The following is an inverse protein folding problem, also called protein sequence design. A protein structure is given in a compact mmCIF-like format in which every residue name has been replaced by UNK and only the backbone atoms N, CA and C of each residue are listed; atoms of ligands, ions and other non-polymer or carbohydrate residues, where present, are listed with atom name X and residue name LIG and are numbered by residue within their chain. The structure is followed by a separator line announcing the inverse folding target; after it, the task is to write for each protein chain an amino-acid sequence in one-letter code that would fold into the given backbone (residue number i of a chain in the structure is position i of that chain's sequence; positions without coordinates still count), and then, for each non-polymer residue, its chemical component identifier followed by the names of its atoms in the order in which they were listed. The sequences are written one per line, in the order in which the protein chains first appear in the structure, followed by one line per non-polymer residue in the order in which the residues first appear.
data_IF_024810664177
#
_entry.id   IF_024810664177
#
_cell.length_a   1.000
_cell.length_b   1.000
_cell.length_c   1.000
_cell.angle_alpha   90.00
_cell.angle_beta   90.00
_cell.angle_gamma   90.00
#
_symmetry.space_group_name_H-M   'P 1'
#
loop_
_entity.id
_entity.type
_entity.pdbx_description
1 polymer ?
#
# COMPACT_ATOMS: atom_id res chain seq x y z
N UNK A 1 10.93 13.30 -13.81
CA UNK A 1 11.13 12.59 -13.12
C UNK A 1 9.68 11.92 -12.83
N UNK A 2 9.29 10.54 -13.63
CA UNK A 2 7.47 9.95 -13.16
C UNK A 2 7.78 9.83 -11.97
N UNK A 3 7.13 10.64 -10.83
CA UNK A 3 6.74 9.45 -9.42
C UNK A 3 5.81 8.39 -10.03
N UNK A 4 5.56 7.42 -10.07
CA UNK A 4 4.21 6.56 -10.14
C UNK A 4 4.07 6.02 -8.64
N UNK A 5 3.33 7.37 -8.57
CA UNK A 5 2.83 7.21 -7.43
C UNK A 5 1.33 6.05 -7.32
N UNK A 6 1.28 5.09 -6.61
CA UNK A 6 0.12 4.68 -6.52
C UNK A 6 -1.25 5.27 -5.66
N UNK A 7 -2.13 6.09 -6.85
CA UNK A 7 -2.83 6.81 -6.27
C UNK A 7 -4.15 6.11 -5.00
N UNK A 8 -4.29 5.90 -4.70
CA UNK A 8 -6.04 5.36 -4.06
C UNK A 8 -6.64 6.23 -4.77
N UNK A 9 -7.54 5.77 -5.47
CA UNK A 9 -8.41 7.10 -6.45
C UNK A 9 -9.56 5.76 -6.56
N UNK A 10 -10.93 5.41 -5.61
CA UNK A 10 -11.95 5.56 -5.85
C UNK A 10 -12.91 6.21 -5.71
N UNK A 11 -13.60 6.77 -6.91
CA UNK A 11 -14.13 7.39 -7.85
C UNK A 11 -15.24 7.68 -6.32
N UNK A 12 -16.54 5.99 -5.72
CA UNK A 12 -16.94 6.84 -4.65
C UNK A 12 -16.55 7.22 -3.83
N UNK A 13 -15.35 6.95 -3.13
CA UNK A 13 -14.81 7.82 -2.22
C UNK A 13 -14.12 8.76 -2.43
N UNK A 14 -13.98 9.33 -3.47
CA UNK A 14 -13.26 10.80 -3.77
C UNK A 14 -14.88 11.83 -3.89
N UNK A 15 -16.02 10.94 -3.92
CA UNK A 15 -17.41 11.82 -4.02
C UNK A 15 -17.63 12.48 -2.38
N UNK A 16 -17.71 11.05 -2.03
CA UNK A 16 -17.99 11.19 -0.23
C UNK A 16 -17.26 11.87 0.30
N UNK A 17 -15.99 11.62 0.18
CA UNK A 17 -14.90 13.23 0.89
C UNK A 17 -14.99 14.10 1.05
N UNK A 18 -14.82 14.62 -0.68
CA UNK A 18 -15.94 15.88 -1.20
C UNK A 18 -16.64 16.48 -0.81
N UNK A 19 -17.75 16.03 -0.70
CA UNK A 19 -19.25 16.50 -0.02
C UNK A 19 -19.02 16.38 1.48
N UNK A 20 -17.95 15.52 2.28
CA UNK A 20 -17.69 15.77 3.95
C UNK A 20 -16.86 16.86 4.00
N UNK A 21 -15.67 17.19 2.76
CA UNK A 21 -14.85 17.90 3.40
C UNK A 21 -15.84 19.56 3.90
N UNK A 22 -16.58 19.67 2.71
CA UNK A 22 -17.29 20.44 3.04
C UNK A 22 -18.04 21.25 4.50
N UNK A 23 -18.43 20.03 5.28
CA UNK A 23 -19.05 19.81 6.13
C UNK A 23 -18.43 19.96 7.94
N UNK A 24 -16.96 19.77 7.21
CA UNK A 24 -16.41 19.24 8.46
C UNK A 24 -15.45 20.84 8.51
N UNK A 25 -15.15 21.45 10.36
CA UNK A 25 -14.26 22.40 10.65
C UNK A 25 -13.09 22.34 10.50
N UNK A 26 -13.04 21.16 10.10
CA UNK A 26 -10.80 20.85 10.25
C UNK A 26 -10.77 19.54 9.03
N UNK A 27 -11.61 19.36 7.83
CA UNK A 27 -11.11 19.05 6.47
C UNK A 27 -9.91 18.00 6.58
N UNK A 28 -8.91 19.10 6.48
CA UNK A 28 -7.53 18.68 6.30
C UNK A 28 -7.20 17.22 7.76
N UNK A 29 -7.80 17.83 9.36
CA UNK A 29 -7.17 16.70 10.18
C UNK A 29 -8.22 15.43 9.70
N UNK A 30 -9.36 15.08 9.40
CA UNK A 30 -9.86 14.28 8.98
C UNK A 30 -9.09 13.37 8.14
N UNK A 31 -8.56 14.11 6.75
CA UNK A 31 -7.50 13.33 5.82
C UNK A 31 -6.37 13.09 6.52
N UNK A 32 -5.56 13.85 7.27
CA UNK A 32 -4.72 12.80 8.02
C UNK A 32 -4.79 11.99 8.52
N UNK A 33 -6.22 11.79 9.19
CA UNK A 33 -6.06 10.81 10.17
C UNK A 33 -6.59 9.51 9.34
N UNK A 34 -6.90 9.26 7.95
CA UNK A 34 -7.22 8.37 7.30
C UNK A 34 -6.02 7.82 6.76
N UNK A 35 -5.11 9.24 6.23
CA UNK A 35 -3.82 8.40 5.64
C UNK A 35 -2.87 8.01 6.61
N UNK A 36 -2.75 8.26 7.92
CA UNK A 36 -1.94 7.71 9.27
C UNK A 36 -2.14 6.03 9.29
N UNK A 37 -3.91 5.87 9.57
CA UNK A 37 -4.63 4.47 9.88
C UNK A 37 -4.56 3.77 8.44
N UNK A 38 -4.60 4.64 7.32
CA UNK A 38 -4.34 3.69 5.70
C UNK A 38 -2.97 3.00 5.39
N UNK A 39 -2.02 4.24 5.92
CA UNK A 39 -0.56 3.42 6.39
C UNK A 39 -0.60 2.48 7.62
N UNK A 40 -0.97 2.53 8.80
CA UNK A 40 -0.85 0.93 9.48
C UNK A 40 -1.52 0.00 8.79
N UNK A 41 -2.44 0.45 8.06
CA UNK A 41 -3.48 -1.16 7.87
C UNK A 41 -2.63 -1.74 7.12
N UNK A 42 -1.90 -0.89 6.41
CA UNK A 42 -0.83 -1.33 5.12
C UNK A 42 0.18 -2.35 5.45
N UNK A 43 0.95 -1.20 6.17
CA UNK A 43 2.11 -2.16 7.44
C UNK A 43 1.85 -3.65 7.68
N UNK A 44 0.44 -3.31 8.32
CA UNK A 44 0.40 -4.88 9.22
C UNK A 44 0.00 -6.02 8.10
N UNK A 45 -0.18 -5.49 7.32
CA UNK A 45 -0.53 -6.78 5.72
C UNK A 45 1.19 -7.39 5.52
N UNK A 46 2.52 -6.47 5.64
CA UNK A 46 3.69 -6.59 5.74
C UNK A 46 3.63 -7.84 6.97
N UNK A 47 3.10 -7.30 8.41
CA UNK A 47 3.78 -8.30 9.13
C UNK A 47 2.82 -9.63 8.79
N UNK A 48 1.47 -9.32 8.95
CA UNK A 48 0.97 -10.72 8.82
C UNK A 48 1.19 -11.53 7.72
N UNK A 49 2.09 -11.10 6.39
CA UNK A 49 2.03 -11.65 5.23
C UNK A 49 1.11 -11.96 4.30
N UNK A 50 -0.18 -11.02 4.28
CA UNK A 50 -1.35 -11.48 3.51
C UNK A 50 -1.71 -10.19 2.50
N UNK A 51 -2.61 -10.26 2.08
CA UNK A 51 -3.22 -9.46 1.21
C UNK A 51 -4.30 -8.46 1.96
N UNK A 52 -4.85 -7.09 1.30
CA UNK A 52 -6.67 -6.75 2.39
C UNK A 52 -7.62 -7.86 2.34
N UNK A 53 -7.66 -8.69 2.05
CA UNK A 53 -8.51 -9.74 2.35
C UNK A 53 -7.97 -10.93 3.37
N UNK A 54 -6.80 -10.45 4.02
CA UNK A 54 -6.74 -11.79 4.82
C UNK A 54 -5.44 -13.12 3.91
N UNK A 55 -5.67 -13.09 2.92
CA UNK A 55 -5.28 -14.32 2.58
C UNK A 55 -3.83 -14.14 2.30
N UNK A 56 -3.00 -15.07 2.52
CA UNK A 56 -1.98 -15.80 2.47
C UNK A 56 -0.79 -15.06 1.19
N UNK A 57 -0.10 -14.20 0.99
CA UNK A 57 0.99 -13.88 -0.12
C UNK A 57 1.87 -15.22 -0.91
N UNK A 58 1.03 -15.41 -1.83
CA UNK A 58 2.34 -16.11 -2.26
C UNK A 58 3.63 -16.56 -1.72
N UNK A 59 4.37 -17.67 -2.13
CA UNK A 59 6.10 -17.41 -1.11
C UNK A 59 6.50 -17.08 -2.77
N UNK A 60 7.77 -16.68 -2.02
CA UNK A 60 8.75 -16.78 -2.84
C UNK A 60 9.16 -17.86 -3.54
N UNK A 61 9.95 -17.16 -5.61
CA UNK A 61 10.12 -18.11 -6.24
C UNK A 61 11.76 -19.17 -5.46
N UNK A 62 11.93 -20.30 -5.95
CA UNK A 62 13.09 -20.94 -5.44
C UNK A 62 14.24 -19.93 -5.99
N UNK A 63 14.26 -19.27 -7.31
CA UNK A 63 15.39 -18.55 -8.29
C UNK A 63 15.05 -17.36 -7.14
N UNK A 64 14.07 -16.61 -6.50
CA UNK A 64 14.61 -15.53 -5.62
C UNK A 64 15.36 -16.33 -4.35
N UNK A 65 15.00 -16.90 -3.79
CA UNK A 65 15.69 -17.52 -2.18
C UNK A 65 17.11 -18.15 -2.97
N UNK A 66 17.46 -18.39 -3.81
CA UNK A 66 18.82 -18.94 -4.54
C UNK A 66 19.70 -17.72 -4.53
N UNK A 67 19.34 -16.65 -5.45
CA UNK A 67 19.36 -15.18 -5.41
C UNK A 67 20.00 -14.52 -3.78
N UNK A 68 18.92 -14.86 -2.71
CA UNK A 68 18.74 -14.26 -1.38
C UNK A 68 20.31 -14.54 -1.10
N UNK A 69 20.28 -16.37 -1.03
CA UNK A 69 21.27 -17.00 -0.56
C UNK A 69 22.79 -16.46 -0.69
N UNK A 70 22.80 -16.80 -2.20
CA UNK A 70 24.07 -15.80 -3.09
C UNK A 70 24.76 -14.63 -2.21
N UNK A 71 23.55 -13.64 -2.43
CA UNK A 71 24.49 -12.48 -1.55
C UNK A 71 24.35 -12.82 -0.14
N UNK A 72 23.80 -13.47 0.18
CA UNK A 72 24.14 -13.38 1.75
C UNK A 72 25.63 -14.18 1.77
N UNK A 73 26.21 -14.92 1.00
CA UNK A 73 27.21 -16.05 0.95
C UNK A 73 28.58 -14.85 0.32
N UNK A 74 28.10 -13.91 -0.65
CA UNK A 74 29.01 -12.81 -0.33
C UNK A 74 29.53 -11.73 0.03
N UNK A 75 28.70 -11.73 1.05
CA UNK A 75 28.67 -10.47 2.38
C UNK A 75 28.06 -9.82 2.17
N UNK A 76 26.99 -9.49 1.61
CA UNK A 76 25.91 -9.04 1.41
C UNK A 76 24.67 -8.84 2.14
N UNK A 77 23.44 -7.83 2.48
CA UNK A 77 22.98 -7.62 3.90
C UNK A 77 21.61 -9.26 3.64
N UNK A 78 21.61 -9.63 4.55
CA UNK A 78 20.47 -10.55 4.99
C UNK A 78 19.70 -10.03 4.94
N UNK A 79 18.26 -10.45 4.51
CA UNK A 79 17.34 -10.59 4.26
C UNK A 79 16.34 -10.64 5.35
N UNK A 80 15.28 -9.75 5.83
CA UNK A 80 14.14 -10.25 7.13
C UNK A 80 13.81 -11.37 7.15
N UNK A 81 14.16 -12.75 5.88
CA UNK A 81 13.04 -13.26 5.78
C UNK A 81 11.79 -13.44 4.99
N UNK A 82 11.35 -12.33 5.34
CA UNK A 82 9.49 -12.19 5.48
C UNK A 82 9.10 -11.60 3.82
N UNK A 83 8.15 -12.29 2.91
CA UNK A 83 7.39 -12.14 1.85
C UNK A 83 7.49 -10.65 1.44
N UNK A 84 8.18 -10.08 0.48
CA UNK A 84 7.84 -8.38 0.58
C UNK A 84 8.90 -7.36 1.05
N UNK A 85 9.22 -8.04 2.02
CA UNK A 85 10.24 -7.50 3.43
C UNK A 85 11.61 -7.98 3.11
N UNK A 86 12.38 -7.59 1.83
CA UNK A 86 13.48 -8.01 1.84
C UNK A 86 14.69 -7.34 2.87
N UNK A 87 15.01 -6.13 2.46
CA UNK A 87 16.04 -5.45 3.60
C UNK A 87 15.20 -3.73 3.81
N UNK A 88 13.60 -3.78 4.18
CA UNK A 88 12.75 -3.45 4.71
C UNK A 88 12.85 -1.92 3.68
N UNK A 89 13.28 -2.18 2.11
CA UNK A 89 13.25 -0.99 1.61
C UNK A 89 11.85 -0.55 0.50
N UNK A 90 10.85 -1.77 0.89
CA UNK A 90 9.64 -1.48 0.23
C UNK A 90 8.84 -0.89 1.43
N UNK A 91 8.60 -1.60 2.21
CA UNK A 91 7.86 -0.81 3.54
C UNK A 91 8.33 0.68 4.20
N UNK A 92 9.36 0.90 3.92
CA UNK A 92 9.97 2.01 4.27
C UNK A 92 9.65 3.23 3.30
N UNK A 93 9.23 2.47 2.28
CA UNK A 93 8.76 3.97 1.09
C UNK A 93 7.20 4.34 1.11
N UNK A 94 6.45 3.11 2.66
CA UNK A 94 5.58 3.46 2.57
C UNK A 94 5.18 4.67 3.18
N UNK A 95 4.40 5.80 2.55
CA UNK A 95 4.14 7.01 2.65
C UNK A 95 2.96 7.47 2.48
N UNK A 96 2.24 8.78 3.14
CA UNK A 96 0.86 9.68 2.90
C UNK A 96 1.10 10.69 2.73
N UNK A 97 0.44 11.76 1.70
CA UNK A 97 0.02 13.06 1.84
C UNK A 97 -1.58 13.30 1.94
N UNK A 98 -1.43 14.17 2.45
CA UNK A 98 -3.08 14.93 2.46
C UNK A 98 -3.18 16.30 2.38
N UNK A 99 -4.21 16.77 1.65
CA UNK A 99 -4.78 18.12 1.89
C UNK A 99 -6.20 18.18 2.53
N UNK A 100 -6.95 19.47 2.25
CA UNK A 100 -8.39 19.46 2.62
C UNK A 100 -8.91 18.70 1.96
N UNK A 101 -9.16 18.28 0.97
CA UNK A 101 -10.02 17.36 0.24
C UNK A 101 -9.56 16.23 -0.52
N UNK A 102 -8.47 15.41 -0.16
CA UNK A 102 -7.71 14.48 -0.59
C UNK A 102 -6.91 13.43 0.43
N UNK A 103 -6.63 12.14 0.49
CA UNK A 103 -5.47 11.67 0.89
C UNK A 103 -4.67 10.86 -0.17
N UNK A 104 -3.78 10.96 0.10
CA UNK A 104 -2.99 9.64 -0.67
C UNK A 104 -2.17 8.92 0.06
N UNK A 105 -1.90 7.58 -0.04
CA UNK A 105 -1.12 7.07 0.73
C UNK A 105 -0.18 5.74 -0.37
N UNK A 106 0.70 5.05 -0.39
CA UNK A 106 1.06 4.47 -1.43
C UNK A 106 2.60 4.27 -0.95
N UNK A 107 3.17 3.98 -1.79
CA UNK A 107 4.93 3.55 -1.88
C UNK A 107 5.55 4.52 -2.97
N UNK A 108 6.94 5.22 -2.10
CA UNK A 108 7.71 6.06 -2.54
C UNK A 108 8.40 5.80 -3.39
N UNK A 109 9.04 6.15 -4.50
CA UNK A 109 9.67 5.65 -6.06
C UNK A 109 10.66 4.85 -5.77
N UNK A 110 10.25 3.64 -5.05
CA UNK A 110 11.72 2.28 -5.10
C UNK A 110 11.75 1.62 -6.73
N UNK A 111 12.60 2.46 -7.26
CA UNK A 111 12.32 1.98 -8.43
C UNK A 111 13.44 0.86 -8.69
N UNK A 112 13.37 0.14 -9.56
CA UNK A 112 14.27 -1.03 -10.01
C UNK A 112 15.27 -0.06 -10.89
N UNK A 113 16.72 -1.15 -11.62
CA UNK A 113 17.83 -0.20 -12.04
C UNK A 113 16.89 0.45 -13.21
N UNK A 114 15.69 -0.22 -13.61
CA UNK A 114 15.24 0.48 -14.82
C UNK A 114 13.88 1.45 -14.63
N UNK A 115 14.07 2.39 -13.50
CA UNK A 115 12.92 2.83 -12.84
C UNK A 115 11.77 3.09 -12.76
N UNK A 116 11.04 1.33 -12.79
CA UNK A 116 9.61 1.10 -12.63
C UNK A 116 9.59 0.89 -11.18
N UNK A 117 8.36 1.51 -10.86
CA UNK A 117 7.92 0.98 -9.42
C UNK A 117 7.47 0.06 -9.03
N UNK A 118 8.37 -1.39 -8.70
CA UNK A 118 7.88 -2.48 -8.28
C UNK A 118 6.76 -3.03 -7.49
N UNK A 119 6.43 -2.33 -6.59
CA UNK A 119 5.09 -1.58 -5.93
C UNK A 119 3.95 -2.42 -6.74
N UNK A 120 4.26 -1.69 -7.83
CA UNK A 120 2.99 -1.79 -8.75
C UNK A 120 2.87 -3.56 -9.20
N UNK A 121 4.00 -3.94 -9.30
CA UNK A 121 3.90 -5.30 -9.72
C UNK A 121 3.24 -6.29 -8.99
N UNK A 122 3.99 -5.82 -7.58
CA UNK A 122 2.93 -6.74 -6.54
C UNK A 122 2.15 -6.74 -6.43
N UNK A 123 1.50 -5.56 -6.39
CA UNK A 123 0.04 -5.01 -6.40
C UNK A 123 -1.04 -5.73 -7.49
N UNK A 124 -0.41 -5.54 -8.62
CA UNK A 124 -1.05 -6.31 -10.06
C UNK A 124 -0.63 -7.95 -10.33
N UNK A 125 0.27 -8.24 -9.80
CA UNK A 125 1.13 -9.67 -10.45
C UNK A 125 1.70 -8.96 -11.61
N UNK A 126 2.63 -9.81 -12.13
CA UNK A 126 3.46 -9.69 -13.78
C UNK A 126 2.96 -11.30 -14.04
N UNK A 127 2.20 -11.58 -14.50
CA UNK A 127 2.28 -13.15 -15.15
C UNK A 127 3.07 -13.17 -16.07
N UNK A 128 3.62 -12.38 -17.26
CA UNK A 128 4.52 -12.61 -18.53
C UNK A 128 5.45 -12.82 -17.75
N UNK A 129 6.21 -12.70 -16.30
CA UNK A 129 7.73 -12.74 -15.34
C UNK A 129 7.38 -14.30 -14.56
N UNK A 130 5.87 -14.89 -14.52
CA UNK A 130 5.78 -15.59 -13.26
C UNK A 130 5.64 -15.26 -11.77
N UNK A 131 5.43 -13.57 -11.88
CA UNK A 131 5.21 -12.83 -10.26
C UNK A 131 3.27 -13.18 -9.98
N UNK A 132 2.98 -13.79 -9.04
CA UNK A 132 2.05 -14.29 -8.51
C UNK A 132 1.62 -12.46 -7.94
N UNK A 133 0.42 -12.21 -7.93
CA UNK A 133 -0.22 -11.23 -7.13
C UNK A 133 0.28 -11.09 -5.93
N UNK A 134 0.46 -10.37 -4.92
CA UNK A 134 0.89 -10.02 -3.80
C UNK A 134 -0.01 -8.39 -2.96
N UNK A 135 -0.89 -8.36 -3.21
CA UNK A 135 -2.02 -7.41 -3.01
C UNK A 135 -1.71 -6.47 -1.60
N UNK A 136 -1.38 -5.34 -1.45
CA UNK A 136 -0.48 -4.47 -0.48
C UNK A 136 -2.08 -3.53 -0.11
N UNK A 137 -2.39 -2.88 -1.71
CA UNK A 137 -3.64 -1.51 -0.78
C UNK A 137 -5.12 -2.13 -1.13
N UNK A 138 -4.96 -2.77 -2.23
CA UNK A 138 -6.66 -3.07 -3.42
C UNK A 138 -6.97 -4.54 -2.66
N UNK A 139 -8.47 -4.47 -2.56
CA UNK A 139 -9.00 -5.87 -2.31
C UNK A 139 -8.82 -6.23 -3.87
N UNK A 140 -9.40 -5.40 -5.01
CA UNK A 140 -9.91 -5.54 -6.23
C UNK A 140 -8.60 -4.37 -7.15
N UNK A 141 -7.87 -4.53 -7.60
CA UNK A 141 -6.53 -3.60 -8.06
C UNK A 141 -7.03 -3.12 -9.39
N UNK A 142 -7.80 -4.31 -10.50
CA UNK A 142 -8.41 -3.60 -11.77
C UNK A 142 -9.16 -2.62 -11.76
N UNK A 143 -10.48 -2.76 -10.12
CA UNK A 143 -11.34 -1.91 -10.19
C UNK A 143 -11.04 -0.54 -8.94
N UNK A 144 -9.62 -0.70 -8.24
CA UNK A 144 -8.94 0.12 -7.52
C UNK A 144 -10.12 -0.33 -5.94
N UNK A 145 -10.32 -1.51 -5.75
CA UNK A 145 -11.72 -1.52 -4.69
C UNK A 145 -10.81 -1.82 -3.40
N UNK A 146 -11.18 -1.12 -2.38
CA UNK A 146 -10.79 -1.46 -0.79
C UNK A 146 -11.40 -2.56 -0.37
N UNK A 147 -10.95 -3.39 0.26
CA UNK A 147 -11.80 -4.10 1.36
C UNK A 147 -13.46 -3.36 2.30
N UNK A 148 -13.83 -4.44 2.80
CA UNK A 148 -14.95 -3.53 3.60
C UNK A 148 -14.07 -2.69 4.43
N UNK A 149 -13.37 -4.27 5.24
CA UNK A 149 -12.96 -3.32 6.98
C UNK A 149 -12.04 -1.93 6.46
N UNK A 150 -11.49 -1.55 5.43
CA UNK A 150 -10.40 -0.73 5.54
C UNK A 150 -11.63 0.60 4.53
N UNK A 151 -12.57 0.32 4.49
CA UNK A 151 -13.64 1.28 4.05
C UNK A 151 -14.41 1.68 5.41
N UNK A 152 -15.16 0.86 6.02
CA UNK A 152 -15.30 1.09 7.60
C UNK A 152 -14.41 1.78 8.19
N UNK A 153 -13.11 1.54 8.22
CA UNK A 153 -12.23 2.30 9.23
C UNK A 153 -12.04 3.67 8.72
N UNK A 154 -12.36 4.10 7.28
CA UNK A 154 -12.35 5.33 6.50
C UNK A 154 -13.36 5.85 7.14
N UNK A 155 -14.79 5.23 7.00
CA UNK A 155 -16.07 6.01 7.37
C UNK A 155 -15.90 6.38 9.14
N UNK A 156 -15.50 5.61 9.88
CA UNK A 156 -15.55 5.53 11.18
C UNK A 156 -14.68 6.89 11.46
N UNK A 157 -13.47 7.38 10.94
CA UNK A 157 -12.89 8.52 10.99
C UNK A 157 -13.54 9.23 10.73
N UNK A 158 -14.06 9.53 9.69
CA UNK A 158 -15.40 10.61 8.76
C UNK A 158 -16.41 10.77 9.47
N UNK A 159 -17.09 10.18 10.50
CA UNK A 159 -17.81 9.61 11.42
C UNK A 159 -17.66 10.51 12.57
N UNK A 160 -16.71 10.38 13.10
CA UNK A 160 -16.03 10.77 14.76
C UNK A 160 -15.46 12.28 13.99
N UNK A 161 -14.94 12.62 12.94
CA UNK A 161 -14.89 14.40 12.71
C UNK A 161 -15.75 14.89 12.52
N UNK A 162 -17.20 14.10 12.30
CA UNK A 162 -18.68 15.07 12.16
C UNK A 162 -19.14 15.67 13.45
N UNK A 163 -18.83 14.96 14.87
CA UNK A 163 -19.07 14.99 15.81
C UNK A 163 -18.69 15.58 16.75
N UNK A 164 -17.48 16.15 16.64
CA UNK A 164 -16.71 17.21 17.55
C UNK A 164 -16.67 18.15 16.76
#
# INVERSE_FOLDING_TARGET
MLNTRLTLVSDTISVALKDLSARLEDPHQAMKDIGAEMQKRISARFESQSDPSGKAWAPRSQVTLDLYAKRAEEGGPKGHGRILDDIGTMLSSLVWEADQTSVVVGFGAVASKKGDAYAVYHEFGAPKNNMPRRGLIFEDPESSTLTQDDKQAISDIIIASLVD
#
